data_IF_738012912800
#
_entry.id   IF_738012912800
#
_cell.length_a   1.000
_cell.length_b   1.000
_cell.length_c   1.000
_cell.angle_alpha   90.00
_cell.angle_beta   90.00
_cell.angle_gamma   90.00
#
_symmetry.space_group_name_H-M   'P 1'
#
loop_
_entity.id
_entity.type
_entity.pdbx_description
1 polymer ?
#
# COMPACT_ATOMS: atom_id res chain seq x y z
N UNK A 1 22.55 -17.46 30.32
CA UNK A 1 21.33 -16.81 30.00
C UNK A 1 21.61 -16.40 28.54
N UNK A 2 20.52 -17.02 28.13
CA UNK A 2 20.19 -17.22 26.53
C UNK A 2 19.87 -16.17 25.60
N UNK A 3 21.14 -15.33 24.88
CA UNK A 3 21.09 -14.21 23.99
C UNK A 3 20.06 -14.82 22.49
N UNK A 4 19.00 -15.05 22.66
CA UNK A 4 17.72 -14.68 21.60
C UNK A 4 17.62 -13.14 21.48
N UNK A 5 18.68 -12.71 21.07
CA UNK A 5 18.62 -11.86 20.14
C UNK A 5 17.98 -11.50 19.23
N UNK A 6 16.98 -11.12 18.74
CA UNK A 6 15.99 -10.91 17.59
C UNK A 6 16.83 -10.85 16.64
N UNK A 7 16.66 -11.34 15.42
CA UNK A 7 16.89 -11.36 14.17
C UNK A 7 16.33 -9.84 13.64
N UNK A 8 16.81 -8.89 13.92
CA UNK A 8 15.97 -8.19 12.67
C UNK A 8 16.85 -8.48 11.48
N UNK A 9 16.14 -9.36 10.83
CA UNK A 9 15.55 -9.35 8.79
C UNK A 9 15.77 -8.02 8.34
N UNK A 10 17.52 -6.97 8.78
CA UNK A 10 17.22 -5.88 7.63
C UNK A 10 16.82 -6.34 6.09
N UNK A 11 15.64 -5.34 5.81
CA UNK A 11 15.24 -5.61 4.36
C UNK A 11 16.68 -5.30 3.64
N UNK A 12 16.88 -5.80 2.41
CA UNK A 12 17.58 -5.38 1.03
C UNK A 12 17.13 -4.57 0.72
N UNK A 13 18.35 -3.84 0.08
CA UNK A 13 18.16 -2.32 -0.96
C UNK A 13 16.87 -2.48 -1.63
N UNK A 14 16.82 -3.66 -2.79
CA UNK A 14 15.62 -4.18 -3.57
C UNK A 14 14.19 -4.10 -2.95
N UNK A 15 14.51 -4.65 -1.51
CA UNK A 15 12.81 -5.37 -1.21
C UNK A 15 12.44 -3.22 -0.36
N UNK A 16 13.63 -2.52 -0.02
CA UNK A 16 13.48 -1.22 0.39
C UNK A 16 12.56 0.13 -0.40
N UNK A 17 13.47 -0.36 -1.64
CA UNK A 17 12.93 0.04 -3.67
C UNK A 17 11.36 -0.43 -3.80
N UNK A 18 11.23 -1.56 -4.08
CA UNK A 18 9.59 -2.36 -3.96
C UNK A 18 8.74 -1.75 -2.96
N UNK A 19 9.21 -1.78 -1.76
CA UNK A 19 7.99 -1.19 -0.49
C UNK A 19 7.62 0.38 -1.17
N UNK A 20 8.54 0.94 -1.41
CA UNK A 20 8.47 2.42 -1.70
C UNK A 20 7.93 3.05 -2.62
N UNK A 21 8.01 1.93 -3.58
CA UNK A 21 7.65 2.07 -5.33
C UNK A 21 6.40 1.38 -5.99
N UNK A 22 6.08 0.45 -4.85
CA UNK A 22 4.88 -0.20 -5.37
C UNK A 22 3.67 0.22 -5.04
N UNK A 23 2.44 0.45 -5.73
CA UNK A 23 1.04 1.11 -5.63
C UNK A 23 0.62 0.93 -4.13
N UNK A 24 0.08 1.66 -3.42
CA UNK A 24 -0.38 1.21 -2.31
C UNK A 24 -2.23 0.76 -2.75
N UNK A 25 -2.04 -0.58 -2.06
CA UNK A 25 -3.42 -1.04 -2.00
C UNK A 25 -4.49 -0.93 -1.46
N UNK A 26 -5.84 -0.20 -1.85
CA UNK A 26 -7.32 -0.04 -1.16
C UNK A 26 -7.13 -0.15 0.35
N UNK A 27 -6.75 -1.48 0.84
CA UNK A 27 -7.12 -2.01 1.82
C UNK A 27 -6.42 -1.00 3.22
N UNK A 28 -5.08 -0.54 2.24
CA UNK A 28 -3.46 -0.17 3.15
C UNK A 28 -3.92 1.71 3.19
N UNK A 29 -4.86 1.88 2.26
CA UNK A 29 -5.11 3.70 1.97
C UNK A 29 -6.10 3.72 2.92
N UNK A 30 -6.75 2.63 3.39
CA UNK A 30 -8.22 2.58 4.18
C UNK A 30 -7.51 2.48 5.67
N UNK A 31 -6.88 1.93 6.17
CA UNK A 31 -6.27 1.92 7.43
C UNK A 31 -5.69 3.66 7.22
N UNK A 32 -4.70 3.63 6.09
CA UNK A 32 -4.14 5.02 6.89
C UNK A 32 -4.85 6.38 7.00
N UNK A 33 -6.22 6.33 5.97
CA UNK A 33 -7.37 7.10 6.49
C UNK A 33 -8.24 7.09 7.79
N UNK A 34 -7.56 5.92 8.86
CA UNK A 34 -8.27 5.60 9.72
C UNK A 34 -9.83 4.92 9.47
N UNK A 35 -10.12 4.92 8.06
CA UNK A 35 -11.13 4.20 8.08
C UNK A 35 -11.55 2.79 8.12
N UNK A 36 -10.23 2.29 8.22
CA UNK A 36 -10.91 0.88 9.09
C UNK A 36 -9.24 0.77 9.80
N UNK A 37 -9.93 -0.15 11.10
CA UNK A 37 -8.12 -0.60 11.60
C UNK A 37 -7.49 -1.68 11.37
N UNK A 38 -6.32 -2.23 12.06
CA UNK A 38 -5.33 -3.13 11.45
C UNK A 38 -6.05 -5.19 11.68
N UNK A 39 -6.78 -4.56 12.69
CA UNK A 39 -7.84 -5.85 13.03
C UNK A 39 -8.50 -5.96 11.90
N UNK A 40 -9.41 -5.06 10.96
CA UNK A 40 -10.85 -5.06 10.55
C UNK A 40 -10.26 -5.42 9.12
N UNK A 41 -9.15 -4.91 8.53
CA UNK A 41 -7.79 -5.27 7.48
C UNK A 41 -7.90 -6.57 7.64
N UNK A 42 -7.55 -7.54 8.14
CA UNK A 42 -6.97 -9.00 8.64
C UNK A 42 -8.37 -9.87 8.07
N UNK A 43 -9.28 -9.10 9.19
CA UNK A 43 -10.66 -9.84 8.95
C UNK A 43 -11.34 -9.80 7.47
N UNK A 44 -11.16 -8.79 7.05
CA UNK A 44 -11.32 -8.37 5.21
C UNK A 44 -10.64 -9.69 3.89
N UNK A 45 -9.08 -9.44 4.51
CA UNK A 45 -8.14 -10.00 3.70
C UNK A 45 -8.54 -11.23 3.92
N UNK A 46 -9.03 -12.58 5.23
CA UNK A 46 -9.48 -13.40 5.31
C UNK A 46 -10.62 -13.74 4.27
N UNK A 47 -11.59 -12.52 4.38
CA UNK A 47 -13.20 -12.93 4.04
C UNK A 47 -12.90 -12.86 2.47
N UNK A 48 -12.07 -11.83 1.79
CA UNK A 48 -12.02 -11.95 0.47
C UNK A 48 -11.24 -13.18 0.21
N UNK A 49 -10.44 -13.60 0.65
CA UNK A 49 -9.67 -14.94 0.09
C UNK A 49 -10.86 -16.15 -0.11
N UNK A 50 -11.78 -16.02 0.88
CA UNK A 50 -12.72 -17.23 1.16
C UNK A 50 -14.06 -16.99 -0.23
N UNK A 51 -14.09 -15.71 -0.58
CA UNK A 51 -15.38 -15.59 -0.90
C UNK A 51 -14.95 -15.11 -2.80
N UNK A 52 -13.57 -14.77 -2.78
CA UNK A 52 -13.03 -14.24 -3.89
C UNK A 52 -13.70 -12.65 -4.20
N UNK A 53 -14.28 -12.42 -3.30
CA UNK A 53 -15.23 -11.21 -3.72
C UNK A 53 -13.80 -9.44 -3.93
N UNK A 54 -13.82 -8.53 -5.13
CA UNK A 54 -13.10 -7.65 -4.80
C UNK A 54 -13.33 -7.03 -3.55
N UNK A 55 -12.04 -6.43 -3.19
CA UNK A 55 -12.31 -5.61 -1.90
C UNK A 55 -12.88 -4.68 -1.20
N UNK A 56 -13.14 -3.74 -2.58
CA UNK A 56 -14.07 -2.71 -2.55
C UNK A 56 -15.50 -2.98 -2.64
N UNK A 57 -15.68 -4.04 -3.05
CA UNK A 57 -17.24 -4.79 -3.10
C UNK A 57 -17.62 -5.42 -1.68
N UNK A 58 -16.56 -5.95 -1.07
CA UNK A 58 -17.10 -7.04 0.31
C UNK A 58 -17.03 -5.69 1.36
N UNK A 59 -15.95 -4.53 1.48
CA UNK A 59 -16.37 -3.48 2.20
C UNK A 59 -17.48 -2.81 1.93
N UNK A 60 -18.48 -2.60 0.73
CA UNK A 60 -19.65 -2.53 0.69
C UNK A 60 -20.12 -3.13 1.58
N UNK A 61 -20.34 -4.39 1.25
CA UNK A 61 -21.45 -5.56 1.44
C UNK A 61 -21.61 -5.55 3.07
N UNK A 62 -20.15 -5.20 3.50
CA UNK A 62 -20.75 -5.40 5.05
C UNK A 62 -20.75 -3.70 5.70
N UNK A 63 -21.10 -2.81 5.05
CA UNK A 63 -21.56 -1.75 5.25
C UNK A 63 -20.60 -1.10 5.89
N UNK A 64 -19.26 -1.16 6.10
CA UNK A 64 -18.17 -0.66 6.66
C UNK A 64 -17.93 0.44 5.64
N UNK A 65 -18.12 0.68 4.84
CA UNK A 65 -18.08 2.22 4.03
C UNK A 65 -19.53 2.48 2.86
N UNK A 66 -19.93 3.88 2.47
CA UNK A 66 -20.24 3.92 1.57
C UNK A 66 -19.91 3.81 0.35
N UNK A 67 -20.56 3.52 -0.60
CA UNK A 67 -20.27 3.54 -2.23
C UNK A 67 -20.08 5.20 -2.27
N UNK A 68 -20.22 6.42 -1.89
CA UNK A 68 -19.43 7.40 -1.71
C UNK A 68 -17.77 7.67 -1.45
N UNK A 69 -18.14 6.92 0.45
CA UNK A 69 -16.46 7.17 0.85
C UNK A 69 -15.32 6.13 -0.04
N UNK A 70 -16.35 4.75 -0.85
CA UNK A 70 -15.13 4.20 -1.31
C UNK A 70 -14.79 4.64 -2.86
N UNK A 71 -15.66 5.77 -3.21
CA UNK A 71 -15.40 6.12 -4.83
C UNK A 71 -14.32 7.49 -4.15
N UNK A 72 -13.91 8.21 -3.14
CA UNK A 72 -13.32 8.84 -2.16
C UNK A 72 -11.96 8.23 -2.28
N UNK A 73 -11.88 6.96 -1.19
CA UNK A 73 -10.65 6.07 -1.52
C UNK A 73 -9.99 5.89 -2.59
N UNK A 74 -10.92 5.53 -3.64
CA UNK A 74 -10.08 5.05 -5.39
C UNK A 74 -9.62 6.09 -5.44
N UNK A 75 -10.19 7.24 -5.61
CA UNK A 75 -9.74 8.43 -5.93
C UNK A 75 -8.10 8.96 -5.00
N UNK A 76 -8.17 8.86 -3.94
CA UNK A 76 -6.72 8.56 -3.06
C UNK A 76 -6.06 7.92 -3.81
N UNK A 77 -6.29 6.78 -3.85
CA UNK A 77 -5.32 5.42 -4.25
C UNK A 77 -4.89 5.77 -5.95
N UNK A 78 -5.28 6.24 -6.92
CA UNK A 78 -5.35 6.85 -8.02
C UNK A 78 -4.22 7.91 -8.05
N UNK A 79 -4.43 8.94 -6.79
CA UNK A 79 -3.73 10.36 -6.86
C UNK A 79 -2.47 9.46 -6.17
N UNK A 80 -2.15 8.47 -5.14
CA UNK A 80 -0.86 7.74 -4.25
C UNK A 80 0.24 7.54 -5.60
N UNK A 81 -0.39 6.58 -6.48
CA UNK A 81 0.16 6.01 -7.87
C UNK A 81 1.03 7.13 -8.84
N UNK A 82 0.02 8.24 -9.00
CA UNK A 82 0.64 9.17 -9.48
C UNK A 82 1.91 10.03 -9.20
N UNK A 83 1.99 10.05 -8.24
CA UNK A 83 3.12 10.47 -7.34
C UNK A 83 4.01 9.73 -7.26
N UNK A 84 4.06 8.47 -7.25
CA UNK A 84 5.44 7.64 -7.10
C UNK A 84 6.08 7.57 -8.78
N UNK A 85 4.89 7.55 -9.29
CA UNK A 85 5.99 7.47 -10.61
C UNK A 85 6.30 8.94 -11.50
N UNK A 86 5.68 9.98 -11.03
CA UNK A 86 6.66 11.07 -10.91
C UNK A 86 7.75 10.95 -10.51
N UNK A 87 7.99 10.56 -9.13
CA UNK A 87 9.14 10.87 -7.93
C UNK A 87 10.15 9.82 -8.80
N UNK A 88 10.19 8.86 -9.27
CA UNK A 88 10.58 7.60 -10.27
C UNK A 88 11.24 7.99 -11.60
N UNK A 89 10.54 9.01 -12.43
CA UNK A 89 10.54 9.43 -13.71
C UNK A 89 11.53 10.58 -13.70
N UNK A 90 11.45 11.51 -12.17
CA UNK A 90 12.47 12.51 -11.80
C UNK A 90 13.98 11.92 -11.68
N UNK A 91 14.30 10.94 -10.68
CA UNK A 91 15.09 10.27 -10.49
C UNK A 91 16.21 9.54 -11.49
N UNK A 92 15.59 8.87 -12.49
CA UNK A 92 15.64 8.37 -13.61
C UNK A 92 16.66 9.04 -14.52
N UNK A 93 15.78 10.29 -14.78
CA UNK A 93 16.35 11.83 -15.30
C UNK A 93 17.57 12.74 -15.02
N UNK A 94 17.58 12.05 -13.48
CA UNK A 94 18.74 12.76 -12.87
C UNK A 94 20.35 11.95 -12.75
N UNK A 95 19.92 10.72 -12.74
CA UNK A 95 21.49 9.68 -12.92
C UNK A 95 21.75 9.87 -13.90
N UNK A 96 21.26 10.24 -14.93
CA UNK A 96 22.02 10.48 -16.21
C UNK A 96 22.90 12.28 -16.72
N UNK A 97 22.84 12.60 -15.44
CA UNK A 97 23.43 13.93 -15.87
C UNK A 97 24.56 14.33 -14.92
N UNK A 98 24.99 12.96 -13.95
CA UNK A 98 26.00 13.49 -13.06
C UNK A 98 27.77 12.52 -13.76
N UNK A 99 27.16 11.85 -14.98
CA UNK A 99 28.15 11.13 -15.65
C UNK A 99 29.00 11.82 -16.53
N UNK A 100 28.85 13.27 -16.57
CA UNK A 100 29.51 13.56 -17.81
C UNK A 100 29.70 15.19 -17.14
N UNK A 101 31.37 15.01 -16.03
CA UNK A 101 32.02 16.05 -15.62
C UNK A 101 33.58 16.00 -14.98
#
# INVERSE_FOLDING_TARGET
MDPSDQKEEDLNDEQKWDILTRPEKLGEILLKHGKINLKQLEDLIKEQEKSGMPFGELVLAKGIMSREDLMKALDWQHRSDQVIIESLTEMVSKQGKEGEE
#
